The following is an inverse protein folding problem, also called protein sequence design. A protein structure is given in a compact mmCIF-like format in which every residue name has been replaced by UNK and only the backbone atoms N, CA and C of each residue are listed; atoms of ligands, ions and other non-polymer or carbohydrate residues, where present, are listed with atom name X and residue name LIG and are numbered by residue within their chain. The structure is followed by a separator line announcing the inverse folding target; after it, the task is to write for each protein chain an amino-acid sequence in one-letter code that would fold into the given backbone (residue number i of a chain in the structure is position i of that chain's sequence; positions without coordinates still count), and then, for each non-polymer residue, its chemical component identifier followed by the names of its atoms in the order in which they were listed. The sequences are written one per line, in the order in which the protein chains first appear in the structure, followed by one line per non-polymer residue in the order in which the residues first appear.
data_IF_718442181343
#
_entry.id   IF_718442181343
#
_cell.length_a   1.000
_cell.length_b   1.000
_cell.length_c   1.000
_cell.angle_alpha   90.00
_cell.angle_beta   90.00
_cell.angle_gamma   90.00
#
_symmetry.space_group_name_H-M   'P 1'
#
loop_
_entity.id
_entity.type
_entity.pdbx_description
1 polymer ?
#
# COMPACT_ATOMS: atom_id res chain seq x y z
N UNK A 1 6.35 -2.89 20.27
CA UNK A 1 6.26 -2.04 20.47
C UNK A 1 5.33 -0.87 20.31
N UNK A 2 5.68 -0.33 19.00
CA UNK A 2 4.49 0.42 18.45
C UNK A 2 3.12 0.85 18.79
N UNK A 3 2.68 -1.02 18.13
CA UNK A 3 1.20 -0.54 18.57
C UNK A 3 1.28 -0.58 20.08
N UNK A 4 1.42 -1.39 20.86
CA UNK A 4 1.35 -0.75 22.20
C UNK A 4 1.18 0.63 22.66
N UNK A 5 2.25 1.60 22.23
CA UNK A 5 1.95 2.90 22.14
C UNK A 5 0.78 3.23 21.83
N UNK A 6 0.00 2.92 20.34
CA UNK A 6 -0.55 3.50 19.69
C UNK A 6 -1.95 3.28 20.39
N UNK A 7 -2.30 2.00 20.68
CA UNK A 7 -3.15 2.02 21.62
C UNK A 7 -2.99 2.16 22.84
N UNK A 8 -2.21 2.57 23.95
CA UNK A 8 -2.01 3.48 25.06
C UNK A 8 -2.35 4.75 24.88
N UNK A 9 -2.28 5.54 23.35
CA UNK A 9 -2.45 6.79 23.67
C UNK A 9 -3.86 6.82 22.51
N UNK A 10 -5.00 5.77 22.67
CA UNK A 10 -6.53 5.82 22.22
C UNK A 10 -6.64 5.44 20.63
N UNK A 11 -5.17 5.34 19.79
CA UNK A 11 -5.64 4.89 18.87
C UNK A 11 -6.10 3.37 18.57
N UNK A 12 -7.32 3.28 17.50
CA UNK A 12 -7.52 2.39 17.92
C UNK A 12 -7.67 0.75 16.18
N UNK A 13 -6.99 2.17 15.18
CA UNK A 13 -6.93 1.75 13.70
C UNK A 13 -5.34 2.48 13.55
N UNK A 14 -5.14 1.83 12.50
CA UNK A 14 -4.09 2.68 11.67
C UNK A 14 -3.68 1.82 10.32
N UNK A 15 -3.46 2.86 8.99
CA UNK A 15 -2.51 1.93 7.61
C UNK A 15 -1.43 1.97 7.87
N UNK A 16 -1.07 0.93 7.44
CA UNK A 16 0.15 0.80 7.36
C UNK A 16 0.92 0.61 5.55
N UNK A 17 2.18 1.32 5.25
CA UNK A 17 2.63 0.61 3.94
C UNK A 17 3.82 0.51 3.61
N UNK A 18 3.92 -0.58 4.20
CA UNK A 18 5.43 -1.49 4.46
C UNK A 18 5.48 -2.54 4.01
N UNK A 19 6.96 -3.06 4.13
CA UNK A 19 7.30 -4.55 4.39
C UNK A 19 6.89 -5.51 5.15
N UNK A 20 7.45 -6.62 4.43
CA UNK A 20 6.87 -8.10 5.84
C UNK A 20 5.47 -7.68 5.97
N UNK A 21 4.54 -7.68 5.24
CA UNK A 21 3.13 -7.79 5.51
C UNK A 21 2.44 -8.62 6.44
N UNK A 22 2.99 -9.96 6.62
CA UNK A 22 2.75 -11.16 7.92
C UNK A 22 3.17 -10.74 9.06
N UNK A 23 4.21 -10.08 8.93
CA UNK A 23 4.84 -10.02 10.37
C UNK A 23 4.26 -9.06 11.24
N UNK A 24 3.50 -7.86 10.30
CA UNK A 24 2.87 -6.65 10.71
C UNK A 24 1.75 -7.05 11.31
N UNK A 25 1.03 -8.05 10.14
CA UNK A 25 -0.52 -8.62 10.34
C UNK A 25 -0.66 -9.47 12.06
N UNK A 26 0.78 -10.28 12.03
CA UNK A 26 1.06 -11.22 13.12
C UNK A 26 1.09 -10.55 15.06
N UNK A 27 1.28 -8.83 14.65
CA UNK A 27 1.57 -8.06 15.94
C UNK A 27 0.61 -7.30 15.43
N UNK A 28 -0.50 -6.88 14.59
CA UNK A 28 -1.80 -6.26 14.78
C UNK A 28 -2.88 -7.03 15.50
N UNK A 29 -2.82 -8.69 15.04
CA UNK A 29 -3.97 -9.65 15.68
C UNK A 29 -3.32 -9.95 17.11
N UNK A 30 -1.81 -10.16 17.61
CA UNK A 30 -1.51 -10.00 19.09
C UNK A 30 -1.67 -8.82 20.03
N UNK A 31 -1.62 -7.79 19.24
CA UNK A 31 -2.03 -6.22 19.80
C UNK A 31 -3.65 -6.04 20.29
N UNK A 32 -4.00 -6.57 18.94
CA UNK A 32 -6.20 -6.70 18.82
C UNK A 32 -6.14 -4.89 17.79
N UNK A 33 -5.16 -4.36 17.73
CA UNK A 33 -5.54 -3.14 17.22
C UNK A 33 -6.08 -3.39 15.73
N UNK A 34 -6.72 -2.53 14.68
CA UNK A 34 -7.19 -2.95 13.58
C UNK A 34 -5.86 -2.29 12.58
N UNK A 35 -6.09 -2.44 11.57
CA UNK A 35 -4.64 -2.66 10.64
C UNK A 35 -5.38 -2.37 9.20
N UNK A 36 -5.52 -1.71 8.65
CA UNK A 36 -5.00 -1.23 6.91
C UNK A 36 -4.10 -1.73 6.30
N UNK A 37 -3.48 -2.28 6.34
CA UNK A 37 -2.20 -2.67 5.26
C UNK A 37 -2.24 -2.87 3.88
N UNK A 38 -0.96 -2.20 3.02
CA UNK A 38 -0.79 -1.97 2.00
C UNK A 38 1.07 -2.67 1.76
N UNK A 39 1.24 -3.67 1.19
CA UNK A 39 2.27 -4.50 1.63
C UNK A 39 2.91 -3.67 0.55
N UNK A 40 4.19 -3.08 0.16
CA UNK A 40 4.78 -2.36 -0.59
C UNK A 40 5.49 -2.81 -1.96
N UNK A 41 4.99 -2.46 -2.80
CA UNK A 41 5.55 -2.69 -4.24
C UNK A 41 6.20 -1.61 -4.83
N UNK A 42 7.29 -2.27 -5.02
CA UNK A 42 8.56 -1.21 -5.70
C UNK A 42 8.45 -1.97 -7.26
N UNK A 43 8.06 -1.17 -8.33
CA UNK A 43 8.27 -2.07 -9.66
C UNK A 43 8.50 -0.84 -10.67
N UNK A 44 10.31 -0.26 -10.44
CA UNK A 44 10.51 1.05 -11.28
C UNK A 44 10.45 0.41 -13.11
N UNK A 45 10.60 -0.94 -13.03
CA UNK A 45 11.02 -1.49 -14.54
C UNK A 45 10.41 -3.43 -13.86
N UNK A 46 9.87 -3.76 -15.49
CA UNK A 46 9.13 -5.15 -15.43
C UNK A 46 7.77 -5.33 -15.31
N UNK A 47 7.67 -5.90 -14.02
CA UNK A 47 5.93 -6.59 -13.99
C UNK A 47 5.75 -7.03 -12.15
N UNK A 48 4.77 -6.30 -11.87
CA UNK A 48 4.11 -6.23 -10.61
C UNK A 48 3.86 -7.84 -10.08
N UNK A 49 3.49 -8.47 -11.11
CA UNK A 49 2.71 -9.85 -10.50
C UNK A 49 3.20 -10.89 -9.44
N UNK A 50 4.99 -10.86 -9.42
CA UNK A 50 5.00 -11.41 -7.72
C UNK A 50 4.24 -10.60 -6.66
N UNK A 51 4.45 -9.78 -6.87
CA UNK A 51 4.04 -8.80 -5.70
C UNK A 51 2.48 -8.95 -5.51
N UNK A 52 2.10 -8.26 -6.35
CA UNK A 52 0.41 -8.90 -6.76
C UNK A 52 0.04 -10.03 -6.33
N UNK A 53 0.46 -11.39 -6.92
CA UNK A 53 0.13 -12.13 -6.20
C UNK A 53 0.49 -12.73 -4.58
N UNK A 54 1.80 -11.98 -4.20
CA UNK A 54 1.67 -12.55 -2.65
C UNK A 54 0.89 -11.00 -1.98
N UNK A 55 0.15 -10.10 -2.46
CA UNK A 55 -0.75 -9.37 -1.94
C UNK A 55 -2.16 -10.08 -1.91
N UNK A 56 -2.46 -10.81 -2.55
CA UNK A 56 -3.82 -11.75 -3.16
C UNK A 56 -3.60 -12.64 -2.20
N UNK A 57 -2.44 -13.20 -1.80
CA UNK A 57 -2.09 -14.61 -0.83
C UNK A 57 -2.20 -13.91 0.65
N UNK A 58 -2.03 -13.26 0.46
CA UNK A 58 -2.13 -12.14 2.16
C UNK A 58 -3.85 -11.89 2.23
N UNK A 59 -4.59 -11.33 1.08
CA UNK A 59 -5.83 -11.19 1.37
C UNK A 59 -6.44 -12.31 1.43
N UNK A 60 -6.66 -13.10 0.82
CA UNK A 60 -6.75 -15.10 1.24
C UNK A 60 -6.84 -15.41 2.44
N UNK A 61 -5.35 -15.14 2.69
CA UNK A 61 -5.14 -16.33 4.05
C UNK A 61 -6.01 -15.40 5.05
N UNK A 62 -5.98 -14.09 5.20
CA UNK A 62 -6.71 -12.91 6.40
C UNK A 62 -8.44 -12.81 6.03
N UNK A 63 -8.65 -13.39 4.98
CA UNK A 63 -10.30 -13.54 4.83
C UNK A 63 -10.92 -13.45 6.16
N UNK A 64 -11.92 -12.74 6.28
CA UNK A 64 -13.33 -12.75 7.43
C UNK A 64 -12.05 -12.18 8.57
N UNK A 65 -11.03 -11.86 8.52
CA UNK A 65 -10.47 -11.67 9.86
C UNK A 65 -11.00 -10.00 9.91
N UNK A 66 -11.96 -9.84 10.97
CA UNK A 66 -12.72 -8.17 11.07
C UNK A 66 -11.79 -7.22 11.70
N UNK A 67 -10.28 -7.59 12.13
CA UNK A 67 -9.32 -6.02 12.47
C UNK A 67 -8.63 -6.40 11.16
N UNK A 68 -8.08 -6.92 10.21
CA UNK A 68 -7.26 -6.71 8.95
C UNK A 68 -7.76 -6.52 7.60
N UNK A 69 -7.53 -5.56 7.28
CA UNK A 69 -8.39 -5.35 6.20
C UNK A 69 -6.38 -5.29 5.04
N UNK A 70 -6.70 -5.97 3.86
CA UNK A 70 -5.65 -5.44 2.90
C UNK A 70 -5.77 -4.85 1.89
N UNK A 71 -4.76 -4.27 1.15
CA UNK A 71 -5.11 -3.34 0.34
C UNK A 71 -3.61 -3.22 -0.31
N UNK A 72 -3.76 -3.08 -2.25
CA UNK A 72 -2.72 -3.12 -2.84
C UNK A 72 -1.23 -1.78 -2.78
N UNK A 73 -0.30 -1.41 -2.25
CA UNK A 73 0.59 -0.79 -2.08
C UNK A 73 1.42 -0.37 -2.73
N UNK A 74 1.18 -0.15 -4.29
CA UNK A 74 2.13 0.86 -5.35
C UNK A 74 2.96 1.60 -4.60
N UNK A 75 3.93 1.68 -4.29
CA UNK A 75 4.79 2.66 -3.31
C UNK A 75 4.62 3.94 -3.88
N UNK A 76 4.96 4.76 -5.01
CA UNK A 76 4.66 6.07 -5.29
C UNK A 76 5.09 5.98 -7.15
N UNK A 77 4.73 7.02 -7.53
CA UNK A 77 4.85 7.09 -9.52
C UNK A 77 5.92 7.55 -9.41
N UNK A 78 6.96 7.29 -8.94
CA UNK A 78 8.39 7.26 -9.27
C UNK A 78 9.03 6.05 -9.02
N UNK A 79 8.45 5.41 -8.84
CA UNK A 79 9.25 4.25 -8.19
C UNK A 79 8.17 2.98 -8.65
N UNK A 80 7.03 2.98 -9.33
CA UNK A 80 6.39 2.09 -9.98
C UNK A 80 5.86 2.77 -11.26
N UNK A 81 6.34 2.51 -12.43
CA UNK A 81 6.38 2.52 -13.60
C UNK A 81 4.34 2.79 -13.60
N UNK A 82 4.27 3.52 -15.10
CA UNK A 82 2.84 3.49 -15.29
C UNK A 82 2.17 2.65 -15.76
N UNK A 83 3.11 1.63 -16.29
CA UNK A 83 2.58 0.41 -17.10
C UNK A 83 1.92 -0.68 -15.53
N UNK A 84 3.05 -0.80 -14.66
CA UNK A 84 3.09 -1.59 -13.36
C UNK A 84 1.87 -1.35 -12.70
N UNK A 85 2.11 0.20 -12.38
CA UNK A 85 0.60 1.05 -11.55
C UNK A 85 -0.83 0.84 -12.35
N UNK A 86 -0.71 0.79 -13.59
CA UNK A 86 -2.16 0.84 -14.38
C UNK A 86 -2.86 -1.05 -14.00
N UNK A 87 -1.71 -1.91 -14.06
CA UNK A 87 -1.90 -3.63 -13.84
C UNK A 87 -2.39 -3.45 -12.69
N UNK A 88 -1.58 -2.93 -10.99
CA UNK A 88 -1.96 -3.16 -9.60
C UNK A 88 -3.29 -2.21 -9.37
N UNK A 89 -3.78 -1.32 -10.36
CA UNK A 89 -5.22 -0.59 -10.46
C UNK A 89 -6.10 -1.20 -10.64
N UNK A 90 -6.10 -2.43 -11.95
CA UNK A 90 -6.99 -2.81 -12.76
C UNK A 90 -7.22 -4.32 -11.57
N UNK A 91 -6.04 -4.71 -10.88
CA UNK A 91 -6.22 -5.53 -9.95
C UNK A 91 -6.90 -5.57 -8.58
N UNK A 92 -6.67 -4.38 -8.12
CA UNK A 92 -7.61 -3.45 -7.23
C UNK A 92 -8.83 -3.50 -7.16
N UNK A 93 -9.07 -3.56 -8.49
CA UNK A 93 -10.99 -2.67 -8.97
C UNK A 93 -11.46 -4.41 -8.88
N UNK A 94 -10.62 -5.57 -9.47
CA UNK A 94 -11.27 -7.13 -9.65
C UNK A 94 -11.58 -7.67 -8.08
N UNK A 95 -10.62 -7.03 -7.34
CA UNK A 95 -10.94 -7.93 -6.11
C UNK A 95 -11.77 -6.81 -5.23
N UNK A 96 -11.86 -6.29 -5.60
CA UNK A 96 -13.00 -4.65 -4.96
C UNK A 96 -12.08 -3.89 -4.04
N UNK A 97 -10.97 -4.26 -4.08
CA UNK A 97 -10.21 -2.92 -2.91
C UNK A 97 -9.40 -2.13 -3.23
N UNK A 98 -8.43 -1.47 -2.61
CA UNK A 98 -8.32 -0.21 -2.81
C UNK A 98 -6.87 -0.24 -3.29
N UNK A 99 -6.51 0.84 -3.19
CA UNK A 99 -5.06 1.21 -3.07
C UNK A 99 -4.29 2.55 -2.04
N UNK A 100 -3.27 1.68 -1.32
CA UNK A 100 -2.53 3.19 -0.29
C UNK A 100 -1.26 3.55 -1.14
N UNK A 101 -1.30 4.62 -1.70
CA UNK A 101 0.11 5.15 -2.49
C UNK A 101 0.85 6.25 -1.66
N UNK A 102 1.88 6.58 -1.79
CA UNK A 102 2.67 7.57 -1.30
C UNK A 102 2.43 8.67 -2.85
N UNK A 103 2.04 10.05 -2.59
CA UNK A 103 1.80 11.08 -4.34
C UNK A 103 2.16 12.54 -3.54
N UNK A 104 3.05 12.99 -4.35
CA UNK A 104 3.51 14.58 -3.99
C UNK A 104 3.80 14.62 -2.61
N UNK A 105 5.04 13.91 -2.17
CA UNK A 105 5.62 13.74 -0.65
C UNK A 105 6.62 14.65 -0.76
N UNK A 106 7.22 15.05 -1.73
CA UNK A 106 8.20 16.43 -1.60
C UNK A 106 7.42 17.09 -2.77
N UNK A 107 8.54 19.02 -2.47
CA UNK A 107 8.02 19.78 -3.34
C UNK A 107 8.66 19.49 -4.47
N UNK A 108 10.06 18.57 -4.62
CA UNK A 108 10.88 18.45 -5.61
C UNK A 108 10.11 17.50 -6.34
N UNK A 109 9.59 16.53 -6.13
CA UNK A 109 8.98 15.32 -6.88
C UNK A 109 7.85 16.20 -7.10
N UNK A 110 7.24 17.14 -6.96
CA UNK A 110 5.82 17.72 -7.60
C UNK A 110 6.03 18.87 -8.51
N UNK A 111 7.73 19.34 -8.55
CA UNK A 111 8.21 20.02 -9.52
C UNK A 111 8.72 19.17 -11.40
N UNK A 112 9.40 18.34 -10.85
CA UNK A 112 9.72 16.77 -11.50
C UNK A 112 9.02 16.76 -12.37
N UNK A 113 7.86 16.23 -11.36
CA UNK A 113 6.78 15.45 -12.55
C UNK A 113 6.07 16.93 -13.30
N UNK A 114 5.92 18.10 -13.01
CA UNK A 114 5.40 18.98 -13.85
C UNK A 114 6.46 19.33 -14.65
N UNK A 115 7.76 19.11 -14.57
CA UNK A 115 8.69 19.20 -15.38
C UNK A 115 8.76 17.79 -16.85
N UNK A 116 8.60 16.96 -15.83
CA UNK A 116 8.62 15.96 -17.14
C UNK A 116 7.43 15.13 -18.02
N UNK A 117 6.14 15.37 -17.28
CA UNK A 117 5.21 14.99 -17.40
C UNK A 117 3.99 16.11 -17.88
N UNK A 118 4.22 17.58 -17.20
CA UNK A 118 3.42 18.86 -17.28
C UNK A 118 2.39 19.09 -16.69
N UNK A 119 1.96 17.65 -15.70
CA UNK A 119 0.95 17.66 -14.50
C UNK A 119 1.39 17.32 -13.20
N UNK A 120 1.05 17.06 -12.18
CA UNK A 120 1.26 16.76 -10.94
C UNK A 120 0.94 15.32 -10.56
N UNK A 121 1.62 14.56 -9.63
CA UNK A 121 1.97 13.49 -9.75
C UNK A 121 0.57 12.88 -9.10
N UNK A 122 -0.32 13.31 -8.73
CA UNK A 122 -2.04 13.10 -7.97
C UNK A 122 -2.83 12.83 -9.54
N UNK A 123 -1.78 13.86 -10.43
CA UNK A 123 -2.56 13.74 -11.70
C UNK A 123 -2.30 12.41 -12.58
N UNK A 124 -1.16 11.68 -12.18
CA UNK A 124 -0.67 10.87 -13.11
C UNK A 124 -1.59 9.64 -12.40
N UNK A 125 -2.27 9.63 -12.03
CA UNK A 125 -2.94 8.49 -11.05
C UNK A 125 -4.46 8.43 -11.72
#
# INVERSE_FOLDING_TARGET
MCMAEMIDNGVTAFADHYFGGEAIIRAAEASGIRLDLAPTIFCPEGSPSADIRETERLMEKYEGKNRIHIRFGPHAPYTVHAGALAEICDEAKKMHTGIHIHVSETAAQVKESKEKFGITPIMQL
#
